data_IF_474963900353
#
_entry.id   IF_474963900353
#
_cell.length_a   1.000
_cell.length_b   1.000
_cell.length_c   1.000
_cell.angle_alpha   90.00
_cell.angle_beta   90.00
_cell.angle_gamma   90.00
#
_symmetry.space_group_name_H-M   'P 1'
#
loop_
_entity.id
_entity.type
_entity.pdbx_description
1 polymer ?
#
# COMPACT_ATOMS: atom_id res chain seq x y z
N UNK A 1 -29.52 -16.39 -14.44
CA UNK A 1 -29.40 -18.07 -14.77
C UNK A 1 -28.90 -18.46 -15.48
N UNK A 2 -28.24 -19.46 -15.46
CA UNK A 2 -27.37 -20.80 -16.45
C UNK A 2 -27.73 -21.81 -16.59
N UNK A 3 -29.06 -22.28 -15.99
CA UNK A 3 -29.56 -23.56 -16.25
C UNK A 3 -31.04 -23.16 -16.82
N UNK A 4 -31.52 -22.42 -16.23
CA UNK A 4 -33.25 -21.67 -16.17
C UNK A 4 -33.25 -20.87 -17.08
N UNK A 5 -32.15 -19.91 -17.03
CA UNK A 5 -32.44 -18.48 -18.05
C UNK A 5 -32.69 -18.82 -19.83
N UNK A 6 -33.09 -18.13 -20.32
CA UNK A 6 -33.36 -18.30 -22.06
C UNK A 6 -31.54 -17.86 -21.99
N UNK A 7 -31.67 -17.94 -23.55
CA UNK A 7 -30.21 -17.62 -23.93
C UNK A 7 -30.00 -16.01 -24.21
N UNK A 8 -31.07 -15.36 -24.45
CA UNK A 8 -30.96 -13.78 -25.08
C UNK A 8 -31.11 -13.10 -23.59
N UNK A 9 -31.28 -13.53 -22.50
CA UNK A 9 -31.53 -13.07 -21.05
C UNK A 9 -29.39 -13.54 -20.34
N UNK A 10 -28.88 -14.90 -21.22
CA UNK A 10 -27.32 -14.94 -20.66
C UNK A 10 -26.97 -13.64 -21.41
N UNK A 11 -26.84 -13.92 -22.81
CA UNK A 11 -26.40 -12.85 -23.73
C UNK A 11 -26.41 -11.32 -23.44
N UNK A 12 -27.36 -10.84 -22.69
CA UNK A 12 -27.60 -10.08 -22.43
C UNK A 12 -27.44 -9.01 -21.12
N UNK A 13 -26.77 -10.41 -19.88
CA UNK A 13 -26.32 -9.80 -18.63
C UNK A 13 -24.95 -9.72 -18.81
N UNK A 14 -24.80 -8.87 -17.78
CA UNK A 14 -23.26 -9.07 -17.25
C UNK A 14 -22.55 -10.03 -16.58
N UNK A 15 -23.39 -10.46 -15.93
CA UNK A 15 -22.55 -11.46 -14.59
C UNK A 15 -24.01 -12.79 -15.23
N UNK A 16 -23.58 -14.21 -15.48
CA UNK A 16 -24.17 -15.53 -15.67
C UNK A 16 -24.20 -16.04 -14.35
N UNK A 17 -24.86 -16.68 -13.57
CA UNK A 17 -24.75 -17.33 -12.32
C UNK A 17 -24.79 -18.88 -12.81
N UNK A 18 -23.94 -19.66 -13.08
CA UNK A 18 -23.98 -21.29 -13.41
C UNK A 18 -24.56 -22.15 -13.07
N UNK A 19 -24.84 -22.06 -11.67
CA UNK A 19 -25.33 -23.38 -10.79
C UNK A 19 -26.43 -23.06 -10.63
N UNK A 20 -27.22 -21.81 -11.37
CA UNK A 20 -28.69 -21.39 -10.31
C UNK A 20 -28.90 -20.77 -8.93
N UNK A 21 -27.96 -21.09 -8.17
CA UNK A 21 -28.13 -20.76 -6.39
C UNK A 21 -27.52 -19.25 -6.47
N UNK A 22 -28.78 -18.63 -5.74
CA UNK A 22 -28.51 -17.42 -4.89
C UNK A 22 -27.25 -17.33 -4.13
N UNK A 23 -27.29 -18.25 -3.54
CA UNK A 23 -25.82 -18.28 -2.57
C UNK A 23 -24.50 -17.96 -2.98
N UNK A 24 -24.05 -17.73 -4.54
CA UNK A 24 -23.31 -17.30 -5.28
C UNK A 24 -23.34 -16.00 -5.74
N UNK A 25 -24.58 -15.29 -5.32
CA UNK A 25 -25.29 -13.48 -5.85
C UNK A 25 -24.43 -13.02 -4.49
N UNK A 26 -24.87 -13.40 -3.42
CA UNK A 26 -23.97 -13.13 -1.53
C UNK A 26 -22.35 -13.19 -2.14
N UNK A 27 -21.65 -14.61 -2.76
CA UNK A 27 -20.26 -14.82 -2.50
C UNK A 27 -19.22 -13.66 -3.70
N UNK A 28 -20.33 -13.47 -4.64
CA UNK A 28 -20.16 -12.17 -5.81
C UNK A 28 -19.96 -10.88 -5.31
N UNK A 29 -21.16 -11.00 -4.57
CA UNK A 29 -20.66 -9.06 -3.96
C UNK A 29 -19.71 -9.31 -2.72
N UNK A 30 -19.53 -10.42 -2.11
CA UNK A 30 -18.69 -10.35 -0.88
C UNK A 30 -17.63 -10.59 -1.45
N UNK A 31 -16.81 -10.71 -2.88
CA UNK A 31 -15.76 -10.58 -3.49
C UNK A 31 -15.67 -9.28 -4.50
N UNK A 32 -16.67 -8.63 -4.50
CA UNK A 32 -16.73 -7.43 -5.38
C UNK A 32 -16.34 -6.69 -4.06
N UNK A 33 -17.13 -6.37 -2.99
CA UNK A 33 -16.28 -5.36 -1.76
C UNK A 33 -14.92 -5.90 -1.98
N UNK A 34 -14.27 -6.89 -1.76
CA UNK A 34 -13.18 -7.12 -1.56
C UNK A 34 -11.75 -6.57 -2.53
N UNK A 35 -12.31 -6.60 -3.42
CA UNK A 35 -11.74 -6.48 -4.48
C UNK A 35 -11.74 -5.06 -4.48
N UNK A 36 -12.73 -4.14 -4.36
CA UNK A 36 -12.52 -2.67 -4.24
C UNK A 36 -11.84 -2.17 -2.92
N UNK A 37 -11.83 -2.38 -1.76
CA UNK A 37 -11.31 -2.70 -0.66
C UNK A 37 -9.65 -2.46 -0.87
N UNK A 38 -9.36 -3.96 -1.36
CA UNK A 38 -7.57 -4.13 -1.97
C UNK A 38 -7.57 -3.34 -2.91
N UNK A 39 -8.05 -2.60 -3.52
CA UNK A 39 -7.59 -1.60 -5.00
C UNK A 39 -7.36 -0.31 -4.01
N UNK A 40 -8.19 -0.31 -2.75
CA UNK A 40 -8.33 1.00 -2.28
C UNK A 40 -6.90 0.99 -1.28
N UNK A 41 -6.24 -0.78 -1.01
CA UNK A 41 -5.20 -0.50 -0.56
C UNK A 41 -3.67 -0.68 -1.21
N UNK A 42 -3.94 -0.88 -2.20
CA UNK A 42 -2.94 -0.63 -3.11
C UNK A 42 -2.17 0.44 -3.93
N UNK A 43 -3.52 1.66 -4.50
CA UNK A 43 -3.60 2.89 -4.09
C UNK A 43 -3.12 3.46 -3.17
N UNK A 44 -3.51 3.28 -2.05
CA UNK A 44 -2.62 4.32 -0.60
C UNK A 44 -1.07 4.10 -0.50
N UNK A 45 -0.47 2.52 -1.13
CA UNK A 45 0.79 2.22 -0.64
C UNK A 45 1.55 2.85 -2.07
N UNK A 46 0.96 2.76 -3.24
CA UNK A 46 1.31 2.92 -4.53
C UNK A 46 1.72 4.62 -4.35
N UNK A 47 0.40 5.64 -3.89
CA UNK A 47 0.33 6.87 -4.14
C UNK A 47 1.57 7.19 -3.22
N UNK A 48 1.57 6.60 -1.96
CA UNK A 48 2.67 6.95 -0.71
C UNK A 48 4.30 6.85 -1.38
N UNK A 49 4.46 5.66 -2.11
CA UNK A 49 5.79 5.62 -2.70
C UNK A 49 6.09 6.41 -3.71
N UNK A 50 5.38 6.78 -4.82
CA UNK A 50 5.28 8.15 -5.94
C UNK A 50 5.41 9.22 -5.10
N UNK A 51 4.93 10.17 -4.01
CA UNK A 51 5.12 10.76 -3.51
C UNK A 51 6.47 11.06 -2.73
N UNK A 52 7.00 10.11 -1.83
CA UNK A 52 8.31 9.96 -1.64
C UNK A 52 9.48 10.02 -2.55
N UNK A 53 9.18 8.96 -3.43
CA UNK A 53 10.41 9.20 -4.53
C UNK A 53 9.79 10.06 -5.59
N UNK A 54 9.45 10.66 -5.88
CA UNK A 54 9.45 12.21 -6.52
C UNK A 54 9.87 13.42 -5.28
N UNK A 55 9.05 13.71 -4.33
CA UNK A 55 9.96 14.77 -3.06
C UNK A 55 11.41 14.27 -3.09
N UNK A 56 11.64 13.18 -2.41
CA UNK A 56 13.06 12.95 -2.26
C UNK A 56 13.86 13.86 -2.94
N UNK A 57 14.12 12.89 -4.38
CA UNK A 57 14.62 13.46 -5.32
C UNK A 57 14.49 15.03 -5.98
N UNK A 58 13.48 15.66 -5.85
CA UNK A 58 13.19 16.70 -6.67
C UNK A 58 13.85 17.98 -5.25
N UNK A 59 13.76 17.61 -3.91
CA UNK A 59 14.52 18.20 -2.39
C UNK A 59 15.90 17.98 -2.91
N UNK A 60 16.15 16.95 -2.59
CA UNK A 60 17.66 16.83 -2.81
C UNK A 60 18.47 17.26 -4.04
N UNK A 61 17.87 17.33 -5.74
CA UNK A 61 18.00 17.91 -6.64
C UNK A 61 18.47 19.97 -6.56
N UNK A 62 17.27 19.92 -5.64
CA UNK A 62 17.12 21.21 -5.67
C UNK A 62 18.49 22.28 -4.55
N UNK A 63 18.36 21.01 -3.19
CA UNK A 63 19.54 21.48 -1.87
C UNK A 63 21.39 21.49 -2.69
N UNK A 64 21.50 19.62 -2.91
CA UNK A 64 22.49 19.03 -3.48
C UNK A 64 23.10 19.01 -4.89
N UNK A 65 22.62 19.59 -5.77
CA UNK A 65 22.53 19.45 -7.11
C UNK A 65 22.59 18.28 -7.57
N UNK A 66 22.44 17.34 -7.04
CA UNK A 66 22.45 15.71 -7.57
C UNK A 66 21.36 14.81 -6.92
N UNK A 67 20.80 14.19 -7.70
CA UNK A 67 19.52 13.41 -6.61
C UNK A 67 20.68 11.95 -6.54
N UNK A 68 19.91 11.60 -5.35
CA UNK A 68 20.27 10.70 -4.34
C UNK A 68 20.26 8.91 -4.95
N UNK A 69 19.02 9.06 -5.75
CA UNK A 69 18.42 7.85 -5.91
C UNK A 69 18.56 7.65 -7.60
N UNK A 70 19.45 7.22 -8.68
CA UNK A 70 19.16 7.03 -9.84
C UNK A 70 18.25 6.61 -10.58
N UNK A 71 18.32 7.03 -12.14
CA UNK A 71 17.29 6.31 -12.90
C UNK A 71 16.66 5.47 -12.78
N UNK A 72 17.98 4.09 -12.68
CA UNK A 72 17.78 2.50 -12.59
C UNK A 72 16.77 2.13 -11.40
N UNK A 73 17.62 2.84 -10.19
CA UNK A 73 17.07 2.63 -8.98
C UNK A 73 15.70 3.17 -8.74
N UNK A 74 14.86 4.13 -9.44
CA UNK A 74 13.73 4.43 -9.80
C UNK A 74 12.99 3.30 -10.32
N UNK A 75 13.18 3.10 -11.55
CA UNK A 75 13.08 2.42 -11.89
C UNK A 75 12.68 0.65 -11.44
N UNK A 76 13.39 0.42 -11.28
CA UNK A 76 13.50 -0.82 -9.78
C UNK A 76 11.93 -0.51 -8.92
N UNK A 77 12.21 0.42 -8.27
CA UNK A 77 10.96 0.96 -7.21
C UNK A 77 9.81 0.65 -8.14
N UNK A 78 9.52 1.37 -9.17
CA UNK A 78 8.46 1.43 -9.80
C UNK A 78 7.74 0.43 -10.43
N UNK A 79 9.08 -0.18 -11.40
CA UNK A 79 8.58 -1.31 -12.00
C UNK A 79 8.25 -2.85 -11.59
N UNK A 80 9.35 -3.12 -10.41
CA UNK A 80 9.36 -4.28 -9.93
C UNK A 80 8.55 -4.60 -8.49
N UNK A 81 8.88 -3.67 -7.55
CA UNK A 81 8.39 -3.32 -6.45
C UNK A 81 7.13 -3.09 -6.22
N UNK A 82 6.80 -2.27 -7.13
CA UNK A 82 5.12 -1.86 -7.31
C UNK A 82 4.52 -2.62 -7.76
N UNK A 83 4.68 -3.65 -8.61
CA UNK A 83 4.00 -4.53 -8.89
C UNK A 83 3.80 -5.86 -8.56
N UNK A 84 5.21 -6.11 -7.79
CA UNK A 84 5.09 -7.30 -6.86
C UNK A 84 3.89 -7.04 -5.77
N UNK A 85 4.22 -5.52 -4.94
CA UNK A 85 3.19 -4.91 -4.21
C UNK A 85 1.97 -5.09 -4.38
N UNK A 86 1.49 -4.52 -5.70
CA UNK A 86 -0.07 -4.39 -6.34
C UNK A 86 -0.23 -5.89 -6.34
N UNK A 87 0.10 -7.11 -6.69
CA UNK A 87 0.43 -8.13 -6.58
C UNK A 87 -0.30 -8.78 -5.19
N UNK A 88 0.62 -8.46 -4.52
CA UNK A 88 0.46 -8.86 -2.77
C UNK A 88 -1.02 -8.12 -2.04
N UNK A 89 -1.24 -7.24 -2.73
CA UNK A 89 -2.01 -6.29 -1.79
C UNK A 89 -3.75 -6.83 -2.83
N UNK A 90 -3.34 -6.83 -4.23
CA UNK A 90 -4.58 -7.07 -4.94
C UNK A 90 -5.23 -8.71 -4.54
N UNK A 91 -4.52 -9.38 -4.24
CA UNK A 91 -4.80 -10.96 -4.02
C UNK A 91 -5.39 -11.10 -2.57
N UNK A 92 -5.53 -10.38 -1.92
CA UNK A 92 -5.90 -11.01 -0.59
C UNK A 92 -7.85 -11.43 -0.67
N UNK A 93 -7.69 -12.49 0.05
CA UNK A 93 -8.62 -13.33 0.39
C UNK A 93 -9.76 -12.21 0.98
N UNK A 94 -11.64 -12.45 1.14
CA UNK A 94 -12.64 -11.47 1.63
C UNK A 94 -12.56 -12.47 3.16
N UNK A 95 -12.39 -11.43 3.94
CA UNK A 95 -12.91 -11.66 5.22
C UNK A 95 -14.39 -11.37 5.44
N UNK A 96 -14.49 -12.34 7.07
CA UNK A 96 -15.95 -12.29 6.93
C UNK A 96 -16.62 -11.27 7.70
N UNK A 97 -15.74 -10.13 8.04
CA UNK A 97 -16.42 -8.84 8.93
C UNK A 97 -16.74 -7.60 7.79
N UNK A 98 -16.63 -7.76 6.07
CA UNK A 98 -16.37 -7.34 5.39
C UNK A 98 -17.98 -6.94 5.06
N UNK A 99 -18.60 -8.16 5.18
CA UNK A 99 -20.15 -8.01 4.90
C UNK A 99 -21.05 -7.37 6.19
N UNK A 100 -21.02 -7.04 6.95
CA UNK A 100 -21.20 -6.08 8.40
C UNK A 100 -20.77 -4.49 7.95
N UNK A 101 -19.98 -4.12 7.08
CA UNK A 101 -19.62 -2.81 6.71
C UNK A 101 -21.27 -2.24 5.18
N UNK A 102 -21.88 -1.26 6.23
CA UNK A 102 -22.70 -0.64 5.27
C UNK A 102 -21.74 -0.92 3.51
N UNK A 103 -22.84 -0.71 2.27
CA UNK A 103 -22.51 0.25 1.27
C UNK A 103 -21.69 1.01 0.53
N UNK A 104 -20.76 1.06 -0.04
CA UNK A 104 -20.18 2.58 -0.39
C UNK A 104 -21.07 2.95 -1.19
N UNK A 105 -21.05 4.32 -0.58
CA UNK A 105 -21.98 5.45 -1.50
C UNK A 105 -21.63 5.80 -3.09
N UNK A 106 -22.33 5.72 -3.59
CA UNK A 106 -21.54 6.16 -5.18
C UNK A 106 -21.07 7.74 -5.30
N UNK A 107 -21.08 8.87 -4.32
CA UNK A 107 -20.93 10.19 -3.79
C UNK A 107 -19.41 9.68 -3.15
N UNK A 108 -19.07 8.86 -2.41
CA UNK A 108 -18.03 8.30 -1.60
C UNK A 108 -16.57 9.02 -2.53
N UNK A 109 -15.78 9.59 -2.00
CA UNK A 109 -14.38 9.98 -2.23
C UNK A 109 -13.63 8.39 -2.63
N UNK A 110 -12.80 7.87 -3.64
CA UNK A 110 -12.02 6.58 -3.68
C UNK A 110 -11.15 7.04 -3.03
N UNK A 111 -9.98 8.12 -2.65
CA UNK A 111 -9.65 8.06 -1.51
C UNK A 111 -9.88 8.73 -0.38
N UNK A 112 -10.26 7.59 0.67
CA UNK A 112 -11.14 8.34 1.80
C UNK A 112 -9.94 9.34 2.86
N UNK A 113 -10.44 9.96 4.02
CA UNK A 113 -9.72 10.78 4.70
C UNK A 113 -8.36 9.85 5.55
N UNK A 114 -9.03 8.76 5.45
CA UNK A 114 -8.27 7.89 6.60
C UNK A 114 -7.19 7.30 5.58
N UNK A 115 -7.24 6.91 4.41
CA UNK A 115 -5.98 6.81 3.46
C UNK A 115 -5.26 8.17 3.42
N UNK A 116 -5.84 9.87 3.16
CA UNK A 116 -5.08 10.39 3.23
C UNK A 116 -4.23 10.45 4.59
N UNK A 117 -4.66 10.47 5.83
CA UNK A 117 -3.93 10.42 6.97
C UNK A 117 -2.21 9.83 6.98
N UNK A 118 -3.07 8.80 6.60
CA UNK A 118 -1.83 7.37 6.11
C UNK A 118 -0.86 7.73 5.11
N UNK A 119 -1.15 8.04 4.27
CA UNK A 119 -0.34 8.41 2.66
C UNK A 119 0.47 9.84 3.45
N UNK A 120 -0.27 10.76 4.06
CA UNK A 120 0.58 11.85 4.05
C UNK A 120 1.28 11.68 5.82
N UNK A 121 1.41 10.82 6.54
CA UNK A 121 1.76 10.37 7.55
C UNK A 121 3.12 10.00 7.28
N UNK A 122 2.91 8.54 6.72
CA UNK A 122 4.17 7.79 6.22
C UNK A 122 4.96 8.50 5.04
N UNK A 123 4.18 9.91 4.15
CA UNK A 123 5.56 10.34 3.28
C UNK A 123 6.13 11.36 3.89
N UNK A 124 5.79 12.03 5.20
CA UNK A 124 6.15 13.18 6.13
C UNK A 124 7.49 12.28 6.86
N UNK A 125 7.10 10.88 7.50
CA UNK A 125 8.41 10.29 8.12
C UNK A 125 9.75 10.03 7.14
N UNK A 126 8.87 9.72 5.50
CA UNK A 126 10.21 8.97 4.83
C UNK A 126 11.22 9.85 4.15
N UNK A 127 10.08 11.08 4.52
CA UNK A 127 10.90 12.43 3.71
C UNK A 127 11.92 12.95 4.58
N UNK A 128 12.02 13.07 6.08
CA UNK A 128 12.63 13.54 7.35
C UNK A 128 13.73 12.41 6.91
N UNK A 129 13.41 10.91 7.32
CA UNK A 129 14.46 9.66 7.07
C UNK A 129 15.59 10.47 6.23
N UNK A 130 14.90 10.12 4.94
CA UNK A 130 15.37 10.18 3.84
C UNK A 130 16.64 11.78 3.83
N UNK A 131 15.74 12.73 3.85
CA UNK A 131 16.31 14.36 3.83
C UNK A 131 17.28 13.97 5.27
N UNK A 132 17.16 13.43 6.59
CA UNK A 132 18.40 13.67 7.22
C UNK A 132 19.56 12.28 6.46
N UNK A 133 19.46 11.67 6.21
CA UNK A 133 20.20 10.93 5.96
C UNK A 133 21.11 11.20 4.26
N UNK A 134 20.45 12.32 3.82
CA UNK A 134 21.04 12.60 2.49
C UNK A 134 22.04 14.39 3.02
N UNK A 135 21.34 14.64 4.17
CA UNK A 135 22.31 15.86 4.50
C UNK A 135 22.99 15.78 5.60
N UNK A 136 22.84 14.94 6.45
CA UNK A 136 23.62 14.83 7.88
C UNK A 136 24.31 13.60 7.87
N UNK A 137 23.71 12.23 6.93
CA UNK A 137 24.49 11.15 6.43
C UNK A 137 25.74 10.57 6.63
N UNK A 138 26.80 11.40 5.99
CA UNK A 138 28.10 11.46 5.77
C UNK A 138 28.82 11.82 7.54
N UNK A 139 28.09 12.39 8.37
CA UNK A 139 28.40 12.81 9.89
C UNK A 139 28.04 11.78 10.69
N UNK A 140 27.03 11.53 10.29
CA UNK A 140 26.08 10.43 11.25
C UNK A 140 26.68 9.01 10.86
N UNK A 141 26.98 8.47 10.01
CA UNK A 141 27.91 7.39 9.65
C UNK A 141 28.87 7.35 9.61
N UNK A 142 30.26 8.75 9.92
CA UNK A 142 31.15 8.45 10.02
C UNK A 142 31.88 8.47 8.86
N UNK A 143 31.65 8.66 7.84
CA UNK A 143 32.11 7.78 6.32
C UNK A 143 32.76 9.02 5.67
N UNK A 144 34.50 8.55 6.68
CA UNK A 144 35.88 9.20 5.79
C UNK A 144 36.32 8.43 4.36
N UNK A 145 35.69 8.89 3.68
CA UNK A 145 36.57 8.65 2.41
C UNK A 145 36.04 9.13 0.56
N UNK A 146 36.77 8.33 -0.13
CA UNK A 146 36.49 8.99 -1.62
C UNK A 146 35.14 8.27 -2.42
N UNK A 147 35.08 7.26 -1.61
CA UNK A 147 33.88 6.39 -2.17
C UNK A 147 32.42 7.05 -1.40
N UNK A 148 32.55 7.82 -0.16
CA UNK A 148 31.34 8.02 0.82
C UNK A 148 30.24 8.39 -0.08
N UNK A 149 29.99 9.29 -1.11
CA UNK A 149 29.03 9.59 -1.54
C UNK A 149 28.26 8.30 -2.64
N UNK A 150 28.89 7.55 -2.73
CA UNK A 150 28.36 6.45 -3.66
C UNK A 150 28.04 5.24 -2.39
N UNK A 151 28.55 4.63 -1.54
CA UNK A 151 27.87 4.27 -0.29
C UNK A 151 26.56 4.99 0.48
N UNK A 152 26.97 6.25 0.57
CA UNK A 152 25.61 6.73 1.19
C UNK A 152 24.35 6.71 0.18
N UNK A 153 24.27 7.09 -1.40
CA UNK A 153 23.51 6.66 -2.07
C UNK A 153 23.25 5.51 -2.53
N UNK A 154 24.19 4.36 -2.22
CA UNK A 154 23.43 2.92 -1.99
C UNK A 154 22.57 2.54 -0.94
N UNK A 155 22.95 3.18 0.32
CA UNK A 155 21.87 3.22 1.73
C UNK A 155 20.95 4.24 1.38
N UNK A 156 20.67 5.24 1.35
CA UNK A 156 19.44 5.97 1.00
C UNK A 156 18.58 4.97 -0.36
N UNK A 157 19.19 4.24 -1.02
CA UNK A 157 18.31 3.67 -2.02
C UNK A 157 17.59 2.51 -1.02
N UNK A 158 19.03 1.51 -0.68
CA UNK A 158 18.24 0.13 0.48
C UNK A 158 17.35 0.74 1.36
N UNK A 159 17.58 1.84 2.08
CA UNK A 159 16.61 2.18 3.00
C UNK A 159 15.31 2.71 2.60
N UNK A 160 15.38 3.56 1.58
CA UNK A 160 13.74 3.54 0.52
C UNK A 160 13.33 2.37 0.59
N UNK A 161 13.86 1.86 -0.12
CA UNK A 161 13.49 -0.01 -0.63
C UNK A 161 12.55 -0.59 0.72
N UNK A 162 13.51 -0.54 2.25
CA UNK A 162 13.00 -0.96 3.03
C UNK A 162 11.81 -0.34 3.58
N UNK A 163 12.30 1.05 3.53
CA UNK A 163 10.82 2.01 4.08
C UNK A 163 9.83 1.19 3.39
N UNK A 164 9.30 1.36 1.88
CA UNK A 164 8.51 0.90 1.26
C UNK A 164 8.07 -0.81 1.38
N UNK A 165 8.66 -1.46 2.05
CA UNK A 165 8.64 -2.96 2.25
C UNK A 165 7.42 -3.08 3.57
N UNK A 166 8.22 -1.99 4.48
CA UNK A 166 7.23 -2.15 5.87
C UNK A 166 5.93 -1.21 5.75
N UNK A 167 6.53 -0.24 4.97
CA UNK A 167 4.75 0.47 4.33
C UNK A 167 3.61 -0.31 3.44
N UNK A 168 4.58 -1.21 2.96
CA UNK A 168 3.25 -2.28 2.20
C UNK A 168 2.57 -3.08 3.74
N UNK A 169 3.84 -3.33 4.52
CA UNK A 169 2.82 -4.04 5.46
C UNK A 169 2.05 -2.97 6.38
N UNK A 170 1.75 -1.73 6.21
CA UNK A 170 1.17 -1.17 6.90
C UNK A 170 -0.19 -0.69 6.02
N UNK A 171 0.02 -0.85 5.02
CA UNK A 171 -1.36 -0.48 3.79
C UNK A 171 -2.12 -1.66 3.33
N UNK A 172 -1.31 -3.12 4.20
CA UNK A 172 -2.34 -4.14 4.36
C UNK A 172 -3.82 -3.94 4.91
N UNK A 173 -3.91 -2.99 6.05
CA UNK A 173 -5.33 -2.63 6.79
C UNK A 173 -5.06 -1.23 6.96
N UNK A 174 -6.35 -0.54 6.35
CA UNK A 174 -5.64 1.35 6.51
C UNK A 174 -6.37 1.25 7.86
N UNK A 175 -6.98 0.56 8.51
CA UNK A 175 -7.80 0.73 10.03
C UNK A 175 -7.34 0.49 11.37
N UNK A 176 -7.47 -0.85 11.06
CA UNK A 176 -6.68 -1.64 12.17
C UNK A 176 -5.46 -1.80 12.38
N UNK A 177 -5.79 -1.68 13.70
CA UNK A 177 -3.53 -1.49 14.60
C UNK A 177 -3.42 -2.96 14.45
N UNK A 178 -3.72 -4.19 14.56
CA UNK A 178 -3.32 -5.18 14.32
C UNK A 178 -2.71 -6.05 12.86
N UNK A 179 -1.67 -5.02 12.65
CA UNK A 179 -0.62 -4.82 11.22
C UNK A 179 -0.12 -6.36 11.15
N UNK A 180 0.02 -7.39 11.97
CA UNK A 180 0.80 -8.31 11.68
C UNK A 180 -0.47 -9.95 12.00
N UNK A 181 -1.68 -9.31 12.01
CA UNK A 181 -2.81 -10.83 12.43
C UNK A 181 -3.19 -11.24 10.68
N UNK A 182 -3.03 -12.26 10.58
CA UNK A 182 -3.14 -12.86 9.07
C UNK A 182 -1.89 -12.16 8.51
N UNK A 183 -0.64 -11.90 8.47
CA UNK A 183 0.16 -11.90 7.56
C UNK A 183 0.97 -13.26 6.92
N UNK A 184 0.72 -13.95 7.54
CA UNK A 184 1.46 -15.15 7.43
C UNK A 184 0.32 -15.92 6.99
N UNK A 185 -1.02 -15.80 7.05
CA UNK A 185 -1.72 -16.30 6.83
C UNK A 185 -2.06 -16.70 4.85
N UNK A 186 -1.60 -15.58 4.29
CA UNK A 186 -1.69 -14.76 2.98
C UNK A 186 -0.45 -15.67 2.32
N UNK A 187 -0.21 -16.67 1.84
CA UNK A 187 0.97 -17.47 1.03
C UNK A 187 1.85 -16.41 0.42
N UNK A 188 0.88 -15.81 -0.42
CA UNK A 188 1.01 -14.81 -2.19
C UNK A 188 2.01 -14.13 -1.29
N UNK A 189 1.44 -12.90 -0.29
CA UNK A 189 1.79 -12.09 0.54
C UNK A 189 3.37 -12.52 1.40
N UNK A 190 3.57 -13.38 1.96
CA UNK A 190 4.68 -14.23 2.27
C UNK A 190 5.78 -14.08 1.49
N UNK A 191 5.66 -14.69 -0.02
CA UNK A 191 5.95 -14.67 -1.25
C UNK A 191 6.56 -14.11 -1.75
N UNK A 192 5.87 -12.63 -1.92
CA UNK A 192 5.88 -11.11 -2.57
C UNK A 192 6.70 -10.55 -1.50
N UNK A 193 6.76 -10.69 0.18
CA UNK A 193 7.77 -9.69 0.49
C UNK A 193 8.95 -10.81 0.95
N UNK A 194 9.56 -11.88 0.68
CA UNK A 194 10.33 -12.75 0.45
C UNK A 194 11.40 -12.24 -0.67
N UNK A 195 10.37 -12.48 -1.80
CA UNK A 195 11.07 -12.37 -3.10
C UNK A 195 11.47 -10.84 -3.39
N UNK A 196 10.69 -9.54 -2.72
CA UNK A 196 11.08 -8.65 -3.10
C UNK A 196 12.68 -8.31 -1.86
N UNK A 197 13.02 -8.83 -1.12
CA UNK A 197 13.94 -8.57 0.13
C UNK A 197 15.58 -9.44 -0.47
N UNK A 198 15.23 -10.82 -1.38
CA UNK A 198 16.07 -11.18 -2.21
C UNK A 198 16.20 -10.73 -3.20
N UNK A 199 16.13 -9.91 -3.87
CA UNK A 199 15.87 -9.20 -5.05
C UNK A 199 16.38 -8.08 -4.86
N UNK A 200 16.35 -7.20 -3.41
CA UNK A 200 17.16 -6.47 -3.18
C UNK A 200 18.38 -6.35 -2.63
N UNK A 201 18.83 -7.55 -2.00
CA UNK A 201 20.40 -8.86 -1.91
C UNK A 201 21.08 -8.21 -2.82
N UNK A 202 20.19 -8.95 -4.35
CA UNK A 202 20.69 -9.44 -5.66
C UNK A 202 21.18 -7.96 -5.96
N UNK A 203 20.35 -7.16 -5.90
CA UNK A 203 20.66 -5.89 -6.65
C UNK A 203 21.85 -4.88 -6.36
N UNK A 204 21.70 -5.03 -4.72
CA UNK A 204 22.85 -4.25 -3.85
C UNK A 204 23.99 -4.87 -3.67
N UNK A 205 24.11 -6.06 -3.76
CA UNK A 205 25.61 -6.82 -3.32
C UNK A 205 26.13 -7.32 -4.95
N UNK A 206 25.02 -8.06 -5.92
CA UNK A 206 25.92 -8.50 -7.44
C UNK A 206 25.47 -7.80 -8.60
N UNK A 207 24.64 -6.43 -8.28
CA UNK A 207 24.31 -5.63 -9.73
C UNK A 207 24.76 -4.44 -9.75
N UNK A 208 25.90 -4.36 -8.91
CA UNK A 208 26.59 -2.89 -8.64
C UNK A 208 26.66 -1.64 -9.89
N UNK A 209 27.49 -2.85 -10.79
CA UNK A 209 27.86 -1.93 -12.14
C UNK A 209 26.63 -1.23 -13.00
N UNK A 210 25.32 -2.08 -12.73
CA UNK A 210 24.08 -1.77 -13.89
C UNK A 210 23.09 -0.87 -12.75
N UNK A 211 23.17 -0.86 -11.32
CA UNK A 211 22.28 0.18 -10.47
C UNK A 211 23.08 1.36 -10.09
N UNK A 212 24.34 1.14 -10.59
CA UNK A 212 25.29 2.47 -9.46
C UNK A 212 25.59 2.14 -7.59
N UNK A 213 25.82 0.74 -7.21
CA UNK A 213 25.40 0.85 -6.11
C UNK A 213 26.84 -0.40 -6.06
N UNK A 214 26.76 0.45 -4.75
CA UNK A 214 28.27 -0.02 -3.88
C UNK A 214 27.68 -1.18 -2.76
N UNK A 215 28.78 -2.34 -2.48
CA UNK A 215 27.99 -3.33 -1.68
C UNK A 215 28.03 -3.00 -0.60
N UNK A 216 26.94 -2.98 0.83
CA UNK A 216 26.82 -2.27 1.54
C UNK A 216 27.21 -3.50 3.08
N UNK A 217 28.07 -2.88 4.15
CA UNK A 217 28.92 -3.50 5.02
C UNK A 217 27.17 -4.16 5.78
N UNK A 218 27.59 -4.96 6.33
CA UNK A 218 26.68 -6.17 7.51
C UNK A 218 26.08 -4.73 8.08
N UNK A 219 26.79 -3.97 8.86
CA UNK A 219 26.55 -2.97 9.64
C UNK A 219 25.33 -1.70 9.21
N UNK A 220 25.62 -1.91 7.98
CA UNK A 220 25.08 -0.59 6.94
C UNK A 220 23.44 -1.44 6.57
N UNK A 221 23.85 -2.55 6.27
CA UNK A 221 21.89 -3.23 5.94
C UNK A 221 21.18 -3.40 7.44
N UNK A 222 21.81 -3.71 8.53
CA UNK A 222 21.30 -3.59 9.83
C UNK A 222 20.33 -2.52 10.07
N UNK A 223 21.57 -1.00 10.14
CA UNK A 223 20.80 0.46 9.95
C UNK A 223 19.72 0.45 9.35
N UNK A 224 19.83 0.26 7.80
CA UNK A 224 18.73 0.06 6.87
C UNK A 224 17.21 -0.43 7.42
N UNK A 225 17.68 -1.38 7.91
CA UNK A 225 16.29 -2.16 7.81
C UNK A 225 15.79 -2.03 9.29
N UNK A 226 16.47 -1.12 10.14
CA UNK A 226 16.35 -0.81 11.14
C UNK A 226 15.15 1.19 11.55
N UNK A 227 15.87 1.67 10.44
CA UNK A 227 15.48 3.02 9.96
C UNK A 227 13.73 2.38 8.91
N UNK A 228 14.10 1.38 8.62
CA UNK A 228 12.83 0.59 7.30
C UNK A 228 11.53 0.28 8.89
N UNK A 229 11.93 -0.55 10.04
CA UNK A 229 11.03 -1.02 10.73
C UNK A 229 11.22 -0.07 11.62
N UNK A 230 11.00 1.11 11.74
CA UNK A 230 10.81 2.32 12.46
C UNK A 230 9.48 3.31 11.92
N UNK A 231 8.99 2.62 10.30
CA UNK A 231 8.00 3.48 9.46
C UNK A 231 6.85 2.21 10.05
N UNK A 232 7.29 1.23 10.56
CA UNK A 232 5.60 0.30 11.44
C UNK A 232 5.15 1.02 12.66
N UNK A 233 6.33 1.28 13.36
CA UNK A 233 5.88 1.65 14.80
C UNK A 233 5.30 3.15 14.09
N UNK A 234 5.98 3.77 12.97
CA UNK A 234 4.92 5.34 12.83
C UNK A 234 3.70 4.86 12.42
N UNK A 235 3.47 3.85 11.23
CA UNK A 235 2.28 3.52 11.03
C UNK A 235 1.18 3.20 12.03
N UNK A 236 1.60 2.26 13.07
CA UNK A 236 0.25 2.15 14.29
C UNK A 236 -0.03 3.63 14.79
N UNK A 237 1.25 4.41 15.09
CA UNK A 237 1.08 5.38 15.73
C UNK A 237 -0.02 6.49 14.90
N UNK A 238 0.15 6.04 13.79
CA UNK A 238 -0.66 7.62 12.82
C UNK A 238 -1.95 6.76 12.72
N UNK A 239 -2.39 5.17 13.09
CA UNK A 239 -3.87 4.48 12.86
C UNK A 239 -4.51 5.25 13.86
N UNK A 240 -3.76 5.30 15.46
CA UNK A 240 -4.41 5.93 16.74
C UNK A 240 -4.76 7.23 16.90
N UNK A 241 -4.43 8.29 15.58
CA UNK A 241 -5.05 9.78 15.59
C UNK A 241 -6.44 9.33 14.64
N UNK A 242 -7.33 9.97 16.10
CA UNK A 242 -8.76 9.67 15.24
C UNK A 242 -9.31 10.39 13.82
N UNK A 243 -9.31 9.77 12.95
CA UNK A 243 -9.81 11.32 11.83
C UNK A 243 -11.43 11.58 12.50
N UNK A 244 -11.90 12.38 12.04
CA UNK A 244 -13.30 12.48 12.08
C UNK A 244 -13.63 12.30 10.93
N UNK A 245 -14.54 11.41 10.88
CA UNK A 245 -15.66 11.12 10.11
C UNK A 245 -16.49 12.29 9.87
N UNK A 246 -16.68 12.24 8.04
CA UNK A 246 -16.99 12.53 7.51
C UNK A 246 -19.05 12.42 7.93
N UNK A 247 -19.29 13.48 8.73
CA UNK A 247 -20.76 13.40 8.92
C UNK A 247 -21.73 13.70 7.30
N UNK A 248 -21.52 12.29 6.76
CA UNK A 248 -22.38 12.11 5.77
C UNK A 248 -23.56 11.39 5.68
N UNK A 249 -24.40 11.92 7.09
CA UNK A 249 -25.56 12.21 7.29
C UNK A 249 -25.90 12.56 6.21
N UNK A 250 -26.24 12.48 4.88
CA UNK A 250 -27.27 12.30 4.12
C UNK A 250 -27.51 11.22 4.26
N UNK A 251 -29.05 11.30 4.90
CA UNK A 251 -29.95 10.06 4.08
C UNK A 251 -29.83 9.54 3.05
N UNK A 252 -29.03 8.45 3.04
CA UNK A 252 -29.07 8.02 1.30
C UNK A 252 -30.56 7.91 1.06
N UNK A 253 -31.12 9.14 -0.08
CA UNK A 253 -32.05 9.42 -0.73
C UNK A 253 -32.04 8.26 -1.42
N UNK A 254 -32.53 7.22 -1.25
CA UNK A 254 -32.46 6.19 -2.96
C UNK A 254 -33.06 7.13 -4.39
N UNK A 255 -32.50 6.98 -5.13
CA UNK A 255 -32.99 7.34 -6.26
C UNK A 255 -34.14 6.77 -6.90
N UNK A 256 -34.84 5.72 -6.40
CA UNK A 256 -35.63 4.60 -6.42
C UNK A 256 -37.22 5.28 -6.51
N UNK A 257 -37.25 6.62 -5.70
CA UNK A 257 -38.45 6.98 -5.48
C UNK A 257 -39.27 6.38 -4.36
N UNK A 258 -38.56 5.13 -3.82
CA UNK A 258 -39.55 4.70 -2.79
C UNK A 258 -38.61 4.70 -1.34
N UNK A 259 -39.27 5.63 -0.44
CA UNK A 259 -39.08 5.85 0.87
C UNK A 259 -38.83 4.27 1.34
N UNK A 260 -38.08 4.28 2.37
CA UNK A 260 -37.79 2.92 2.96
C UNK A 260 -39.20 2.07 3.86
N UNK A 261 -39.74 1.37 3.99
CA UNK A 261 -40.77 1.09 4.81
C UNK A 261 -40.36 1.68 6.09
N UNK A 262 -41.43 1.71 7.46
CA UNK A 262 -41.04 1.64 8.57
C UNK A 262 -40.72 0.10 9.39
N UNK A 263 -39.64 0.15 9.54
CA UNK A 263 -38.92 -0.78 10.73
C UNK A 263 -39.70 -0.69 11.80
N UNK A 264 -40.70 -0.43 12.43
CA UNK A 264 -40.81 -0.27 14.45
C UNK A 264 -41.96 -1.59 14.59
N UNK A 265 -41.94 -2.03 15.81
CA UNK A 265 -42.79 -2.83 16.21
C UNK A 265 -44.59 -2.42 16.04
N UNK A 266 -45.06 -1.27 15.57
CA UNK A 266 -46.46 -0.82 15.91
C UNK A 266 -47.05 -1.48 14.09
N UNK A 267 -46.46 -2.41 13.49
CA UNK A 267 -46.90 -3.01 12.69
C UNK A 267 -47.62 -4.38 12.99
N UNK A 268 -47.79 -4.46 14.53
CA UNK A 268 -48.28 -5.91 15.07
C UNK A 268 -49.95 -5.58 15.29
#
# INVERSE_FOLDING_TARGET
MGIAGTEVAKESADVVIMDDNFTTIVNVARWGRSVYINIQKFVQFQLTVNVVALMTNFVSACVSGSAPLTAVQLLWVNMIMDTLGALALATEPPHDGLMKRPPVGRNTHFITRVMWRNIIGQSIYQLIVLGVLNFDGKQLLKLNGPKSNATLNTLIFNTFVFCQVFNEINSRDMEKINIFRGMLSSWIFVIVMVTTVGFQVVIVEFLGTFAGTVPLSWKLWMVSVLIGATSLIVGVVLKCIPVPMAKDTRIVKHHDGYEPLPTGPDLA
#
